data_IF_792278721930
#
_entry.id   IF_792278721930
#
_cell.length_a   1.000
_cell.length_b   1.000
_cell.length_c   1.000
_cell.angle_alpha   90.00
_cell.angle_beta   90.00
_cell.angle_gamma   90.00
#
_symmetry.space_group_name_H-M   'P 1'
#
loop_
_entity.id
_entity.type
_entity.pdbx_description
1 polymer ?
#
# COMPACT_ATOMS: atom_id res chain seq x y z
N UNK A 1 72.64 11.35 1.27
CA UNK A 1 71.68 11.92 2.21
C UNK A 1 70.69 13.63 2.25
N UNK A 2 71.34 14.09 1.01
CA UNK A 2 70.63 14.91 0.56
C UNK A 2 69.67 15.22 -0.54
N UNK A 3 69.79 14.28 -1.41
CA UNK A 3 68.34 13.84 -1.94
C UNK A 3 67.28 13.51 -1.42
N UNK A 4 66.97 13.08 -0.07
CA UNK A 4 66.25 12.36 0.35
C UNK A 4 65.15 13.31 1.41
N UNK A 5 66.56 14.52 1.87
CA UNK A 5 66.02 15.62 2.59
C UNK A 5 65.19 16.35 2.19
N UNK A 6 65.62 16.77 0.47
CA UNK A 6 64.67 17.74 -0.53
C UNK A 6 63.48 17.23 -1.25
N UNK A 7 63.35 15.28 -1.08
CA UNK A 7 61.83 14.77 -1.66
C UNK A 7 61.44 15.14 -0.29
N UNK A 8 61.78 15.21 0.90
CA UNK A 8 60.68 14.84 2.22
C UNK A 8 60.11 16.76 2.36
N UNK A 9 61.36 17.67 1.83
CA UNK A 9 60.78 18.79 1.91
C UNK A 9 59.91 19.41 0.75
N UNK A 10 60.07 19.02 -0.51
CA UNK A 10 58.55 18.70 -1.36
C UNK A 10 57.39 18.24 -1.41
N UNK A 11 57.63 17.33 -0.52
CA UNK A 11 56.11 16.45 0.16
C UNK A 11 55.64 17.43 0.95
N UNK A 12 56.46 17.94 2.04
CA UNK A 12 55.57 18.71 2.87
C UNK A 12 55.03 19.94 2.28
N UNK A 13 55.97 20.49 1.28
CA UNK A 13 55.27 21.80 1.11
C UNK A 13 54.25 21.58 0.06
N UNK A 14 53.86 20.59 -0.79
CA UNK A 14 53.07 19.95 -1.22
C UNK A 14 51.82 19.55 -0.54
N UNK A 15 51.81 19.17 0.69
CA UNK A 15 50.49 18.88 1.62
C UNK A 15 50.51 20.11 2.37
N UNK A 16 50.77 21.58 2.67
CA UNK A 16 50.57 22.64 3.17
C UNK A 16 50.08 23.52 1.91
N UNK A 17 49.88 23.28 0.79
CA UNK A 17 49.10 24.24 -0.34
C UNK A 17 47.85 23.33 -0.60
N UNK A 18 47.61 21.89 -0.07
CA UNK A 18 46.21 21.68 -0.78
C UNK A 18 45.42 21.88 0.13
N UNK A 19 45.61 22.43 1.63
CA UNK A 19 44.60 22.81 2.91
C UNK A 19 44.10 23.97 2.84
N UNK A 20 44.83 25.00 1.72
CA UNK A 20 44.59 26.18 2.08
C UNK A 20 43.63 26.85 1.54
N UNK A 21 42.71 25.82 0.56
CA UNK A 21 41.64 26.84 0.00
C UNK A 21 40.09 26.01 0.29
N UNK A 22 39.95 25.41 1.09
CA UNK A 22 38.57 24.94 1.37
C UNK A 22 37.68 26.26 2.00
N UNK A 23 36.83 26.81 1.22
CA UNK A 23 36.46 28.24 1.64
C UNK A 23 35.36 27.95 2.94
N UNK A 24 36.01 28.44 4.25
CA UNK A 24 35.19 27.91 5.14
C UNK A 24 34.52 28.42 5.61
N UNK A 25 33.52 29.41 4.33
CA UNK A 25 32.13 30.12 4.40
C UNK A 25 32.03 29.95 2.70
N UNK A 26 30.89 29.23 2.65
CA UNK A 26 30.51 29.03 1.16
C UNK A 26 29.64 29.77 1.52
N UNK A 27 28.81 30.71 0.07
CA UNK A 27 27.56 32.03 0.29
C UNK A 27 26.37 31.49 -0.08
N UNK A 28 25.61 31.22 0.84
CA UNK A 28 24.47 30.20 0.72
C UNK A 28 23.68 30.06 -0.75
N UNK A 29 23.94 31.27 -1.55
CA UNK A 29 23.37 31.17 -2.53
C UNK A 29 24.58 30.38 -4.24
N UNK A 30 25.68 30.15 -3.76
CA UNK A 30 26.51 29.70 -4.42
C UNK A 30 26.75 27.85 -3.88
N UNK A 31 26.13 27.63 -2.83
CA UNK A 31 25.71 26.02 -2.67
C UNK A 31 24.84 25.17 -3.41
N UNK A 32 25.39 24.36 -3.77
CA UNK A 32 24.68 23.17 -5.16
C UNK A 32 23.61 22.57 -3.64
N UNK A 33 22.14 22.63 -4.54
CA UNK A 33 20.91 21.88 -3.14
C UNK A 33 21.59 20.48 -3.06
N UNK A 34 21.59 20.27 -1.93
CA UNK A 34 21.92 19.04 -1.01
C UNK A 34 20.94 17.96 -1.50
N UNK A 35 21.28 16.94 -1.98
CA UNK A 35 20.19 16.09 -2.62
C UNK A 35 20.33 15.11 -1.10
N UNK A 36 18.76 14.40 -1.24
CA UNK A 36 18.79 13.11 -0.70
C UNK A 36 19.54 12.48 -0.31
N UNK A 37 20.10 11.13 0.44
CA UNK A 37 20.58 9.89 0.04
C UNK A 37 20.18 9.05 -0.50
N UNK A 38 21.03 8.91 -1.88
CA UNK A 38 20.28 7.34 -2.68
C UNK A 38 19.63 5.93 -1.92
N UNK A 39 20.70 5.96 -1.17
CA UNK A 39 21.09 4.54 -0.36
C UNK A 39 19.20 4.62 0.82
N UNK A 40 19.43 5.67 1.23
CA UNK A 40 18.27 6.10 2.20
C UNK A 40 17.21 6.48 1.77
N UNK A 41 16.61 6.67 0.56
CA UNK A 41 15.89 6.65 -0.29
C UNK A 41 15.26 5.20 -0.60
N UNK A 42 16.73 4.35 -1.29
CA UNK A 42 15.52 3.18 -1.44
C UNK A 42 15.44 2.15 -0.50
N UNK A 43 16.50 2.87 0.74
CA UNK A 43 15.94 1.83 1.79
C UNK A 43 14.41 1.82 2.42
N UNK A 44 13.75 3.25 2.58
CA UNK A 44 12.72 3.68 2.47
C UNK A 44 11.39 3.40 1.92
N UNK A 45 12.05 3.82 0.59
CA UNK A 45 11.27 2.88 -0.40
C UNK A 45 10.73 1.24 -0.71
N UNK A 46 11.85 0.46 -0.42
CA UNK A 46 11.87 -0.95 0.27
C UNK A 46 11.39 -1.01 1.24
N UNK A 47 11.10 -0.18 2.63
CA UNK A 47 10.10 -0.66 3.66
C UNK A 47 9.07 -0.31 3.85
N UNK A 48 8.32 0.73 2.88
CA UNK A 48 7.09 0.91 2.52
C UNK A 48 6.63 -0.05 1.65
N UNK A 49 7.49 -0.64 0.24
CA UNK A 49 6.57 -1.45 -0.34
C UNK A 49 6.86 -2.73 0.38
N UNK A 50 7.51 -3.20 0.98
CA UNK A 50 7.78 -4.19 1.82
C UNK A 50 6.50 -4.60 2.62
N UNK A 51 6.09 -3.12 3.71
CA UNK A 51 4.80 -3.06 4.37
C UNK A 51 3.78 -3.55 3.63
N UNK A 52 3.71 -2.62 2.33
CA UNK A 52 2.51 -3.34 1.72
C UNK A 52 2.32 -4.13 0.98
N UNK A 53 3.21 -5.07 0.88
CA UNK A 53 3.52 -6.60 0.34
C UNK A 53 2.28 -7.38 1.78
N UNK A 54 3.43 -7.21 2.67
CA UNK A 54 2.67 -7.64 4.13
C UNK A 54 1.81 -7.18 4.42
N UNK A 55 1.12 -6.59 3.61
CA UNK A 55 -0.45 -5.73 3.85
C UNK A 55 -0.45 -5.51 5.59
N UNK A 56 0.71 -4.49 5.42
CA UNK A 56 0.47 -3.60 7.16
C UNK A 56 0.77 -2.07 6.25
N UNK A 57 -0.79 -1.86 5.79
CA UNK A 57 -1.19 -0.86 4.82
C UNK A 57 -1.03 0.75 5.78
N UNK A 58 -1.72 0.41 7.18
CA UNK A 58 -1.07 1.64 7.97
C UNK A 58 0.13 2.12 7.76
N UNK A 59 1.33 1.40 7.97
CA UNK A 59 2.44 1.22 8.25
C UNK A 59 3.19 2.20 6.81
N UNK A 60 2.86 1.44 5.96
CA UNK A 60 3.33 1.86 4.52
C UNK A 60 2.63 3.50 4.49
N UNK A 61 1.43 4.15 4.22
CA UNK A 61 1.02 4.95 4.20
C UNK A 61 1.46 5.89 5.47
N UNK A 62 1.60 5.72 6.64
CA UNK A 62 2.58 5.91 7.49
C UNK A 62 3.74 6.87 7.23
N UNK A 63 4.85 5.54 6.41
CA UNK A 63 5.57 6.09 5.69
C UNK A 63 6.18 6.76 4.93
N UNK A 64 4.69 6.50 3.88
CA UNK A 64 5.02 7.67 3.00
C UNK A 64 4.71 9.05 3.67
N UNK A 65 3.93 9.33 4.56
CA UNK A 65 3.66 9.92 5.15
C UNK A 65 4.45 11.26 5.34
N UNK A 66 5.67 11.07 5.77
CA UNK A 66 7.07 11.26 6.53
C UNK A 66 8.03 11.73 5.52
N UNK A 67 7.58 10.85 4.09
CA UNK A 67 8.44 11.46 3.04
C UNK A 67 7.87 12.96 2.56
N UNK A 68 6.66 13.42 3.35
CA UNK A 68 6.72 14.71 2.35
C UNK A 68 6.81 15.94 3.33
N UNK A 69 7.66 15.22 4.31
CA UNK A 69 8.72 16.17 5.51
C UNK A 69 9.95 15.89 5.13
N UNK A 70 10.39 15.67 3.66
CA UNK A 70 12.11 15.64 3.84
C UNK A 70 12.01 16.62 2.95
N UNK A 71 13.36 17.57 3.35
CA UNK A 71 13.60 18.67 1.99
C UNK A 71 14.00 17.91 0.77
N UNK A 72 13.54 18.46 -0.28
CA UNK A 72 13.89 18.37 -1.76
C UNK A 72 14.08 19.10 -2.30
N UNK A 73 15.25 19.73 -3.17
CA UNK A 73 15.45 20.49 -4.02
C UNK A 73 14.10 20.83 -5.19
N UNK A 74 14.02 22.16 -5.91
CA UNK A 74 13.15 22.62 -6.52
C UNK A 74 12.74 21.55 -8.04
N UNK A 75 13.74 21.69 -8.17
CA UNK A 75 14.41 21.17 -9.35
C UNK A 75 14.28 19.57 -9.94
N UNK A 76 13.88 18.76 -8.63
CA UNK A 76 13.66 17.71 -8.41
C UNK A 76 12.45 16.89 -7.85
N UNK A 77 11.81 17.92 -7.55
CA UNK A 77 10.48 18.33 -6.29
C UNK A 77 9.28 17.44 -6.89
N UNK A 78 9.34 18.02 -8.42
CA UNK A 78 7.83 17.53 -8.99
C UNK A 78 8.14 15.52 -9.48
N UNK A 79 9.02 15.72 -9.49
CA UNK A 79 9.19 13.98 -9.59
C UNK A 79 9.26 13.44 -8.35
N UNK A 80 9.83 13.98 -7.31
CA UNK A 80 9.47 13.02 -6.09
C UNK A 80 8.00 13.13 -5.58
N UNK A 81 7.44 14.11 -5.16
CA UNK A 81 6.18 14.20 -5.20
C UNK A 81 5.47 12.93 -5.92
N UNK A 82 5.46 13.12 -7.32
CA UNK A 82 4.38 12.69 -8.06
C UNK A 82 4.87 10.65 -8.01
N UNK A 83 6.03 10.94 -7.72
CA UNK A 83 6.45 9.41 -7.29
C UNK A 83 5.88 9.08 -6.15
N UNK A 84 6.05 9.48 -5.11
CA UNK A 84 5.21 9.76 -3.73
C UNK A 84 3.60 9.47 -3.58
N UNK A 85 3.31 10.50 -4.85
CA UNK A 85 1.98 10.32 -4.55
C UNK A 85 0.63 9.36 -5.61
N UNK A 86 1.61 8.52 -6.39
CA UNK A 86 1.45 7.46 -7.53
C UNK A 86 1.40 6.68 -6.10
N UNK A 87 2.66 5.98 -5.69
CA UNK A 87 2.71 4.85 -4.47
C UNK A 87 1.75 5.15 -3.11
N UNK A 88 1.30 6.36 -2.79
CA UNK A 88 0.43 6.63 -1.88
C UNK A 88 -0.91 6.02 -2.52
N UNK A 89 -1.19 6.31 -3.51
CA UNK A 89 -2.48 5.77 -4.20
C UNK A 89 -2.78 4.49 -4.63
N UNK A 90 -1.79 3.56 -4.77
CA UNK A 90 -1.69 2.21 -4.85
C UNK A 90 -2.04 1.67 -3.98
N UNK A 91 -1.30 1.86 -2.86
CA UNK A 91 -1.19 1.15 -1.41
C UNK A 91 -2.46 1.55 -0.87
N UNK A 92 -3.08 2.52 -0.90
CA UNK A 92 -4.60 2.95 -0.02
C UNK A 92 -5.16 2.23 -1.25
N UNK A 93 -5.48 1.96 -2.64
CA UNK A 93 -6.28 0.90 -3.25
C UNK A 93 -6.01 -0.77 -3.29
N UNK A 94 -4.99 -0.80 -2.92
CA UNK A 94 -4.51 -2.49 -2.64
C UNK A 94 -4.88 -2.31 -1.14
N UNK A 95 -5.31 -1.40 -0.12
CA UNK A 95 -6.16 -2.10 1.45
C UNK A 95 -7.12 -1.89 1.10
N UNK A 96 -8.04 -0.96 0.32
CA UNK A 96 -9.35 -0.80 0.10
C UNK A 96 -9.89 -2.59 -0.72
N UNK A 97 -8.79 -2.95 -1.94
CA UNK A 97 -9.29 -4.27 -2.13
C UNK A 97 -8.96 -5.27 -1.08
N UNK A 98 -8.15 -5.33 -0.31
CA UNK A 98 -8.23 -6.73 0.98
C UNK A 98 -9.31 -6.33 2.19
N UNK A 99 -9.78 -5.19 2.15
CA UNK A 99 -10.96 -4.60 2.90
C UNK A 99 -12.28 -5.52 2.70
N UNK A 100 -12.54 -5.09 1.06
CA UNK A 100 -13.55 -5.71 0.48
C UNK A 100 -13.66 -7.39 0.05
N UNK A 101 -12.35 -7.60 -0.34
CA UNK A 101 -11.99 -9.06 -0.20
C UNK A 101 -12.43 -10.07 1.22
N UNK A 102 -12.17 -9.66 2.20
CA UNK A 102 -12.15 -10.34 3.64
C UNK A 102 -14.00 -9.72 3.84
N UNK A 103 -14.59 -8.51 3.18
CA UNK A 103 -15.70 -8.47 3.71
C UNK A 103 -16.56 -9.33 3.30
N UNK A 104 -16.11 -9.73 1.89
CA UNK A 104 -16.46 -10.57 0.83
C UNK A 104 -16.26 -11.85 1.35
N UNK A 105 -15.34 -12.55 1.97
CA UNK A 105 -15.48 -13.50 2.65
C UNK A 105 -16.62 -13.57 4.00
N UNK A 106 -16.82 -12.53 4.49
CA UNK A 106 -17.34 -12.82 5.59
C UNK A 106 -18.74 -12.70 5.14
N UNK A 107 -19.12 -12.22 4.38
CA UNK A 107 -20.67 -11.91 3.95
C UNK A 107 -20.83 -13.28 3.25
N UNK A 108 -19.95 -14.14 2.64
CA UNK A 108 -20.32 -15.67 1.84
C UNK A 108 -20.25 -16.28 3.38
N UNK A 109 -19.52 -16.44 4.17
CA UNK A 109 -19.58 -17.36 5.29
C UNK A 109 -20.75 -16.95 6.11
N UNK A 110 -21.63 -15.80 6.25
CA UNK A 110 -22.73 -15.90 6.84
C UNK A 110 -23.56 -16.14 6.06
N UNK A 111 -23.75 -16.31 4.45
CA UNK A 111 -24.70 -16.46 3.59
C UNK A 111 -25.18 -15.27 2.90
N UNK A 112 -24.88 -14.53 3.02
CA UNK A 112 -25.64 -13.13 2.79
C UNK A 112 -24.70 -13.05 0.82
N UNK A 113 -25.54 -13.91 -0.08
CA UNK A 113 -24.54 -14.00 -1.35
C UNK A 113 -24.71 -12.63 -2.29
N UNK A 114 -25.86 -12.17 -1.78
CA UNK A 114 -26.19 -10.78 -3.09
C UNK A 114 -25.47 -9.43 -2.76
N UNK A 115 -24.92 -9.75 -1.13
CA UNK A 115 -24.07 -8.56 -0.58
C UNK A 115 -22.71 -9.03 -0.62
N UNK A 116 -22.25 -9.95 -0.35
CA UNK A 116 -21.18 -10.48 -1.39
C UNK A 116 -20.87 -10.72 -2.53
N UNK A 117 -21.60 -10.41 -3.41
CA UNK A 117 -22.11 -10.47 -4.81
C UNK A 117 -21.26 -9.05 -5.14
N UNK A 118 -21.91 -8.06 -4.55
CA UNK A 118 -21.94 -6.34 -4.72
C UNK A 118 -20.31 -5.94 -3.73
N UNK A 119 -20.05 -6.37 -3.14
CA UNK A 119 -18.88 -6.20 -2.19
C UNK A 119 -17.49 -6.69 -3.29
N UNK A 120 -17.89 -8.10 -3.60
CA UNK A 120 -16.72 -8.70 -4.46
C UNK A 120 -16.41 -7.34 -5.76
N UNK A 121 -17.70 -7.16 -6.08
CA UNK A 121 -17.67 -6.01 -7.81
C UNK A 121 -16.51 -4.41 -7.16
N UNK A 122 -16.81 -4.21 -5.86
CA UNK A 122 -15.99 -3.26 -5.33
C UNK A 122 -14.79 -3.38 -4.80
N UNK A 123 -14.37 -4.75 -4.67
CA UNK A 123 -13.18 -5.02 -5.22
C UNK A 123 -12.24 -5.38 -5.97
N UNK A 124 -13.38 -5.98 -7.28
CA UNK A 124 -12.82 -5.80 -8.62
C UNK A 124 -12.93 -4.01 -9.37
N UNK A 125 -13.34 -3.35 -8.73
CA UNK A 125 -13.13 -2.12 -9.38
C UNK A 125 -11.47 -1.63 -8.14
N UNK A 126 -11.80 -1.86 -7.11
CA UNK A 126 -10.52 -0.99 -6.43
C UNK A 126 -9.47 -1.43 -7.16
N UNK A 127 -9.25 -2.76 -7.36
CA UNK A 127 -7.80 -3.27 -8.12
C UNK A 127 -7.52 -3.15 -9.35
N UNK A 128 -8.46 -2.95 -9.99
CA UNK A 128 -8.43 -2.65 -11.25
C UNK A 128 -7.66 -0.90 -11.76
N UNK A 129 -8.64 -0.01 -10.17
CA UNK A 129 -7.49 0.93 -10.46
C UNK A 129 -6.19 0.96 -10.03
N UNK A 130 -6.23 0.25 -9.01
CA UNK A 130 -5.00 0.01 -8.80
C UNK A 130 -4.00 0.07 -9.80
N UNK A 131 -4.32 -1.53 -10.63
CA UNK A 131 -3.76 -2.08 -11.29
C UNK A 131 -3.20 -0.76 -13.12
N UNK A 132 -3.80 0.04 -12.98
CA UNK A 132 -3.86 0.97 -13.43
C UNK A 132 -2.80 2.27 -12.98
N UNK A 133 -3.04 2.25 -11.82
CA UNK A 133 -2.19 3.46 -10.90
C UNK A 133 -0.64 2.87 -10.93
N UNK A 134 -0.34 1.18 -10.64
CA UNK A 134 0.88 0.74 -10.80
C UNK A 134 1.64 0.82 -11.92
N UNK A 135 0.62 0.90 -13.25
CA UNK A 135 1.39 0.91 -14.30
C UNK A 135 2.15 2.80 -14.55
N UNK A 136 1.22 3.40 -13.65
CA UNK A 136 2.18 4.59 -13.81
C UNK A 136 2.90 5.08 -13.23
N UNK A 137 3.07 4.12 -12.05
CA UNK A 137 3.83 4.10 -11.02
C UNK A 137 5.15 3.54 -11.46
N UNK A 138 5.50 2.49 -12.35
CA UNK A 138 6.53 2.30 -13.29
C UNK A 138 6.74 2.74 -13.92
N UNK A 139 5.97 3.74 -14.66
CA UNK A 139 6.76 4.16 -16.00
C UNK A 139 7.52 5.69 -15.03
N UNK A 140 6.86 6.67 -14.05
CA UNK A 140 7.38 7.03 -13.00
C UNK A 140 8.76 7.01 -12.42
N UNK A 141 8.37 5.60 -11.90
CA UNK A 141 9.98 4.94 -11.48
C UNK A 141 11.59 5.30 -12.20
N UNK A 142 10.95 5.05 -13.74
CA UNK A 142 11.54 5.25 -14.49
C UNK A 142 12.63 7.01 -14.77
N UNK A 143 11.96 7.89 -14.26
CA UNK A 143 12.24 9.60 -14.37
C UNK A 143 12.44 9.70 -12.84
N UNK A 144 12.08 9.04 -12.05
CA UNK A 144 12.44 9.40 -10.68
C UNK A 144 13.93 8.53 -10.30
N UNK A 145 14.15 7.20 -10.92
CA UNK A 145 15.72 6.73 -10.87
C UNK A 145 16.42 7.62 -11.93
N UNK A 146 16.12 7.98 -12.39
CA UNK A 146 17.03 9.17 -13.47
C UNK A 146 17.40 10.59 -12.83
N UNK A 147 16.09 10.82 -12.04
CA UNK A 147 16.64 12.39 -11.40
C UNK A 147 17.17 12.12 -10.27
N UNK A 148 16.93 11.16 -9.18
CA UNK A 148 17.36 11.26 -8.17
C UNK A 148 19.01 10.29 -8.00
N UNK A 149 19.09 9.76 -9.27
CA UNK A 149 20.06 8.92 -9.46
C UNK A 149 20.21 7.51 -8.40
N UNK A 150 19.25 7.24 -8.12
CA UNK A 150 19.04 5.90 -7.37
C UNK A 150 18.65 4.81 -8.41
N UNK A 151 19.13 3.86 -7.77
CA UNK A 151 18.66 2.19 -8.81
C UNK A 151 18.15 1.75 -9.29
N UNK A 152 17.56 1.63 -10.60
CA UNK A 152 16.55 1.94 -11.03
C UNK A 152 15.77 0.09 -11.28
N UNK A 153 16.98 -1.02 -11.20
CA UNK A 153 16.93 -2.43 -11.39
C UNK A 153 16.80 -2.40 -10.11
N UNK A 154 16.76 -1.98 -8.50
CA UNK A 154 16.49 -2.61 -7.31
C UNK A 154 15.08 -1.88 -7.35
N UNK A 155 15.06 -0.48 -7.32
CA UNK A 155 13.16 -0.07 -7.45
C UNK A 155 12.64 -0.65 -8.57
N UNK A 156 12.49 -1.24 -9.69
CA UNK A 156 11.95 -1.84 -10.53
C UNK A 156 11.67 -3.27 -10.04
N UNK A 157 12.75 -4.03 -9.49
CA UNK A 157 12.06 -5.34 -8.90
C UNK A 157 11.21 -5.24 -7.38
N UNK A 158 11.49 -3.83 -7.08
CA UNK A 158 10.27 -4.01 -5.92
C UNK A 158 8.91 -3.48 -6.27
N UNK A 159 8.49 -3.02 -7.31
CA UNK A 159 7.39 -3.17 -7.99
C UNK A 159 6.78 -3.86 -8.38
N UNK A 160 7.75 -4.81 -9.01
CA UNK A 160 7.44 -6.29 -9.43
C UNK A 160 6.64 -7.03 -8.37
N UNK A 161 7.49 -7.14 -7.12
CA UNK A 161 6.76 -7.81 -6.20
C UNK A 161 5.15 -7.00 -5.17
N UNK A 162 5.13 -5.69 -5.90
CA UNK A 162 3.98 -4.93 -5.80
C UNK A 162 2.60 -5.46 -6.71
N UNK A 163 3.27 -5.97 -8.06
CA UNK A 163 2.36 -6.34 -9.01
C UNK A 163 1.84 -7.98 -8.80
N UNK A 164 3.17 -8.28 -8.52
CA UNK A 164 2.58 -10.10 -7.85
C UNK A 164 1.49 -9.88 -6.93
N UNK A 165 1.41 -8.74 -5.79
CA UNK A 165 0.59 -8.80 -4.69
C UNK A 165 -0.74 -8.58 -5.60
N UNK A 166 -1.08 -7.63 -6.47
CA UNK A 166 -1.91 -7.33 -7.55
C UNK A 166 -1.99 -8.19 -8.24
N UNK A 167 -1.49 -9.67 -8.49
CA UNK A 167 -1.82 -10.47 -9.00
C UNK A 167 -2.58 -11.76 -8.17
N UNK A 168 -2.48 -11.87 -6.88
CA UNK A 168 -2.80 -12.56 -5.85
C UNK A 168 -4.02 -11.96 -5.48
N UNK A 169 -4.32 -11.04 -5.34
CA UNK A 169 -5.79 -10.47 -5.58
C UNK A 169 -6.94 -10.41 -6.36
N UNK A 170 -6.04 -10.58 -7.26
CA UNK A 170 -6.55 -10.85 -8.71
C UNK A 170 -7.25 -12.49 -9.00
N UNK A 171 -6.17 -13.28 -8.52
CA UNK A 171 -6.78 -14.90 -8.25
C UNK A 171 -7.79 -15.10 -7.32
N UNK A 172 -7.61 -14.17 -6.38
CA UNK A 172 -8.91 -14.09 -4.88
C UNK A 172 -9.69 -13.73 -5.54
N UNK A 173 -9.83 -12.65 -6.72
CA UNK A 173 -11.08 -12.39 -6.52
C UNK A 173 -11.90 -13.46 -7.56
N UNK A 174 -11.10 -13.60 -8.45
CA UNK A 174 -11.62 -15.45 -8.93
C UNK A 174 -12.37 -16.56 -8.65
N UNK A 175 -11.47 -16.54 -7.66
CA UNK A 175 -11.97 -17.47 -6.93
C UNK A 175 -13.62 -17.54 -6.02
N UNK A 176 -13.45 -16.14 -5.66
CA UNK A 176 -14.38 -16.15 -4.65
C UNK A 176 -15.81 -15.44 -5.90
N UNK A 177 -15.32 -15.28 -7.13
CA UNK A 177 -16.43 -14.96 -7.56
C UNK A 177 -16.99 -16.86 -8.52
N UNK A 178 -16.14 -17.25 -8.79
CA UNK A 178 -16.29 -18.94 -8.91
C UNK A 178 -17.15 -19.44 -7.84
N UNK A 179 -16.73 -19.61 -6.45
CA UNK A 179 -17.65 -19.59 -5.07
C UNK A 179 -18.94 -18.96 -5.70
N UNK A 180 -19.24 -18.06 -5.48
CA UNK A 180 -20.73 -17.31 -5.69
C UNK A 180 -21.39 -17.56 -6.58
N UNK A 181 -20.93 -17.55 -8.01
CA UNK A 181 -21.82 -18.57 -9.18
C UNK A 181 -21.99 -20.21 -8.24
N UNK A 182 -21.41 -21.33 -7.85
CA UNK A 182 -21.29 -22.31 -7.51
C UNK A 182 -22.97 -21.93 -6.48
N UNK A 183 -22.85 -21.16 -5.84
CA UNK A 183 -24.16 -20.80 -4.86
C UNK A 183 -25.09 -20.72 -5.49
N UNK A 184 -25.34 -19.41 -5.85
CA UNK A 184 -25.90 -19.00 -6.94
C UNK A 184 -26.71 -20.45 -7.58
N UNK A 185 -26.12 -21.36 -8.80
CA UNK A 185 -26.62 -22.39 -8.97
C UNK A 185 -26.83 -23.06 -8.28
N UNK A 186 -26.68 -23.34 -6.92
CA UNK A 186 -27.53 -24.34 -6.00
C UNK A 186 -28.71 -23.77 -5.40
N UNK A 187 -29.12 -22.59 -5.81
CA UNK A 187 -30.44 -21.60 -5.77
C UNK A 187 -30.21 -21.61 -3.89
N UNK A 188 -28.70 -21.39 -3.40
CA UNK A 188 -28.98 -21.35 -2.03
C UNK A 188 -29.03 -19.73 -1.90
N UNK A 189 -30.45 -19.38 -1.32
CA UNK A 189 -30.59 -17.98 -1.03
C UNK A 189 -30.29 -17.36 0.43
N UNK A 190 -29.86 -16.60 0.34
CA UNK A 190 -29.70 -16.03 1.73
C UNK A 190 -30.93 -15.78 2.48
N UNK A 191 -30.54 -15.46 3.85
CA UNK A 191 -31.69 -15.73 4.64
C UNK A 191 -31.64 -15.02 5.68
N UNK A 192 -32.44 -14.31 6.58
CA UNK A 192 -32.32 -13.11 7.24
C UNK A 192 -33.66 -13.80 8.90
N UNK A 193 -32.66 -14.61 9.92
CA UNK A 193 -33.68 -14.53 11.00
C UNK A 193 -34.01 -13.02 11.93
N UNK A 194 -35.13 -12.91 11.82
CA UNK A 194 -35.40 -11.68 12.88
C UNK A 194 -36.38 -12.70 14.46
N UNK A 195 -35.67 -12.24 15.45
CA UNK A 195 -36.24 -12.95 16.70
C UNK A 195 -36.90 -11.27 17.66
N UNK A 196 -38.23 -11.91 18.09
CA UNK A 196 -38.67 -11.06 19.05
C UNK A 196 -39.01 -12.18 20.68
N UNK A 197 -38.45 -11.40 21.85
CA UNK A 197 -38.77 -11.77 22.81
C UNK A 197 -40.07 -10.83 23.27
N UNK A 198 -40.59 -12.11 24.27
CA UNK A 198 -41.83 -11.62 24.92
C UNK A 198 -41.32 -10.30 25.80
N UNK A 199 -39.76 -11.08 26.82
CA UNK A 199 -39.23 -9.69 27.90
C UNK A 199 -37.76 -9.84 27.63
N UNK A 200 -36.88 -9.14 27.71
CA UNK A 200 -35.35 -9.28 27.47
C UNK A 200 -35.21 -9.94 29.54
N UNK A 201 -35.95 -9.56 30.27
CA UNK A 201 -35.24 -9.65 31.88
C UNK A 201 -36.83 -10.80 32.32
N UNK A 202 -36.44 -11.89 33.11
CA UNK A 202 -37.61 -12.94 33.43
C UNK A 202 -37.14 -13.26 34.64
N UNK A 203 -38.31 -13.65 35.59
CA UNK A 203 -38.26 -13.91 37.17
C UNK A 203 -37.74 -15.74 36.95
N UNK A 204 -37.18 -16.51 37.46
CA UNK A 204 -36.59 -17.86 37.80
C UNK A 204 -38.09 -18.57 37.99
N UNK A 205 -38.20 -19.55 36.81
CA UNK A 205 -39.24 -20.04 36.63
C UNK A 205 -40.15 -19.81 35.77
N UNK A 206 -40.25 -18.26 35.43
CA UNK A 206 -40.87 -17.60 34.60
C UNK A 206 -41.02 -18.06 33.11
N UNK A 207 -42.30 -18.02 32.22
CA UNK A 207 -41.69 -18.42 30.80
C UNK A 207 -41.85 -17.06 30.04
N UNK A 208 -40.38 -16.90 29.20
CA UNK A 208 -40.62 -16.41 28.20
C UNK A 208 -40.99 -16.93 26.90
N UNK A 209 -41.64 -16.19 25.78
CA UNK A 209 -41.95 -16.54 24.30
C UNK A 209 -40.97 -15.87 23.64
N UNK A 210 -40.67 -16.99 22.74
CA UNK A 210 -39.52 -15.92 22.00
C UNK A 210 -40.66 -16.55 20.26
N UNK A 211 -40.37 -16.12 19.31
CA UNK A 211 -40.82 -16.03 17.99
C UNK A 211 -40.65 -15.24 17.18
N UNK A 212 -40.24 -15.42 15.40
CA UNK A 212 -40.07 -15.14 14.50
C UNK A 212 -40.33 -15.28 13.13
N UNK A 213 -39.15 -14.58 12.24
CA UNK A 213 -39.61 -14.74 11.10
C UNK A 213 -38.12 -14.86 10.20
N UNK A 214 -38.21 -15.99 9.35
CA UNK A 214 -37.05 -16.18 8.27
C UNK A 214 -37.76 -15.80 7.42
N UNK A 215 -36.89 -15.00 6.83
CA UNK A 215 -37.06 -14.16 5.27
C UNK A 215 -35.87 -14.47 5.00
N UNK A 216 -35.78 -13.91 2.85
CA UNK A 216 -35.09 -14.25 2.60
C UNK A 216 -34.07 -12.63 2.57
N UNK A 217 -33.18 -12.63 1.45
CA UNK A 217 -32.18 -11.89 1.54
C UNK A 217 -32.83 -9.85 0.84
N UNK A 218 -34.04 -10.55 0.16
CA UNK A 218 -34.87 -9.28 -0.42
C UNK A 218 -36.51 -9.33 0.65
N UNK A 219 -36.29 -9.34 1.47
CA UNK A 219 -37.11 -9.43 3.19
C UNK A 219 -38.66 -10.59 2.61
N UNK A 220 -38.29 -11.10 1.51
CA UNK A 220 -39.76 -12.06 1.63
C UNK A 220 -39.86 -13.16 2.38
N UNK A 221 -41.33 -13.46 2.96
CA UNK A 221 -41.36 -15.03 4.01
C UNK A 221 -40.39 -15.92 3.35
N UNK A 222 -40.42 -16.72 3.93
CA UNK A 222 -39.74 -18.11 3.65
C UNK A 222 -40.93 -19.16 4.34
N UNK A 223 -41.73 -18.95 4.06
CA UNK A 223 -43.01 -19.90 4.24
C UNK A 223 -42.52 -21.50 4.44
N UNK A 224 -42.80 -22.43 5.11
CA UNK A 224 -42.74 -23.47 5.24
C UNK A 224 -41.09 -24.28 5.45
N UNK A 225 -40.37 -23.70 5.91
CA UNK A 225 -38.87 -23.99 6.31
C UNK A 225 -38.89 -23.53 7.76
#
# INVERSE_FOLDING_TARGET
>A
MNKIIILALTALLATALTYANLPRHLNPQQAEPEMPSKLELLMIYGSIIDAAISQNFTYALEKIHELYGVYIPENVKYVYDRFNELLSKEVSKLDQTSIFLNETKLKLSQGLLENATRTLKNAETSLAEADIIHRELEDSSKEFSSVLGISLPQLSRKLEELRDLIQEYRDEIYSLSLQIKQLKKKEIIGTKLTLWASSSEAWIGSRIMIYGTLRDEDDNPMMGR
#
